data_IF_453191787966
#
_entry.id   IF_453191787966
#
_cell.length_a   1.000
_cell.length_b   1.000
_cell.length_c   1.000
_cell.angle_alpha   90.00
_cell.angle_beta   90.00
_cell.angle_gamma   90.00
#
_symmetry.space_group_name_H-M   'P 1'
#
loop_
_entity.id
_entity.type
_entity.pdbx_description
1 polymer ?
#
# COMPACT_ATOMS: atom_id res chain seq x y z
N UNK A 1 18.41 7.90 -5.95
CA UNK A 1 16.94 7.77 -5.33
C UNK A 1 17.51 6.23 -4.11
N UNK A 2 17.40 6.27 -3.35
CA UNK A 2 17.43 4.75 -2.39
C UNK A 2 16.42 3.91 -2.44
N UNK A 3 16.09 3.48 -2.93
CA UNK A 3 14.93 2.34 -2.67
C UNK A 3 15.76 1.02 -1.72
N UNK A 4 14.77 0.74 -0.60
CA UNK A 4 15.26 -0.26 0.24
C UNK A 4 14.94 -1.76 -0.57
N UNK A 5 16.62 -2.26 -0.01
CA UNK A 5 16.61 -3.64 -0.89
C UNK A 5 15.10 -4.48 -0.88
N UNK A 6 14.68 -5.22 -1.91
CA UNK A 6 13.57 -6.17 -1.77
C UNK A 6 14.49 -7.70 -2.05
N UNK A 7 13.29 -8.34 -1.57
CA UNK A 7 13.45 -10.27 -1.90
C UNK A 7 12.72 -10.09 -3.27
N UNK A 8 12.41 -10.30 -3.94
CA UNK A 8 11.70 -10.55 -5.39
C UNK A 8 10.71 -11.54 -5.30
N UNK A 9 9.32 -11.57 -5.44
CA UNK A 9 8.53 -12.99 -5.39
C UNK A 9 9.06 -14.12 -5.95
N UNK A 10 10.08 -13.73 -7.33
CA UNK A 10 10.33 -15.21 -8.15
C UNK A 10 11.44 -15.70 -7.45
N UNK A 11 11.96 -14.88 -5.95
CA UNK A 11 13.44 -15.25 -5.31
C UNK A 11 12.95 -15.91 -4.41
N UNK A 12 11.80 -15.75 -3.89
CA UNK A 12 11.49 -16.24 -2.75
C UNK A 12 11.16 -17.98 -2.28
N UNK A 13 11.89 -18.51 -1.48
CA UNK A 13 11.37 -20.12 -1.15
C UNK A 13 11.17 -20.05 0.04
N UNK A 14 10.90 -21.49 0.40
CA UNK A 14 10.64 -21.39 1.60
C UNK A 14 9.28 -21.54 2.22
N UNK A 15 9.92 -20.83 3.60
CA UNK A 15 8.95 -20.08 4.52
C UNK A 15 8.20 -18.95 4.15
N UNK A 16 9.13 -17.93 3.57
CA UNK A 16 9.20 -16.81 2.61
C UNK A 16 8.16 -16.64 1.76
N UNK A 17 8.31 -17.89 0.78
CA UNK A 17 7.47 -17.98 -0.51
C UNK A 17 5.86 -18.53 0.08
N UNK A 18 5.86 -19.31 1.13
CA UNK A 18 4.81 -19.70 1.77
C UNK A 18 3.75 -18.27 2.14
N UNK A 19 4.62 -17.63 3.35
CA UNK A 19 4.02 -15.92 3.53
C UNK A 19 3.79 -15.15 2.41
N UNK A 20 4.21 -15.14 1.79
CA UNK A 20 4.16 -14.53 0.18
C UNK A 20 2.72 -14.71 -0.40
N UNK A 21 2.13 -16.01 -0.37
CA UNK A 21 1.05 -16.94 -0.75
C UNK A 21 -0.08 -16.17 0.70
N UNK A 22 0.32 -16.30 0.89
CA UNK A 22 -0.94 -15.93 2.19
C UNK A 22 -1.14 -14.60 2.32
N UNK A 23 -0.38 -13.40 2.16
CA UNK A 23 0.02 -11.91 1.77
C UNK A 23 -0.98 -11.68 1.01
N UNK A 24 -1.03 -12.37 -0.48
CA UNK A 24 -1.61 -12.42 -1.74
C UNK A 24 -3.38 -12.47 -0.95
N UNK A 25 -3.64 -13.42 -0.68
CA UNK A 25 -4.91 -13.54 -0.55
C UNK A 25 -5.58 -13.28 0.36
N UNK A 26 -4.71 -12.03 1.77
CA UNK A 26 -5.72 -11.61 2.42
C UNK A 26 -5.66 -10.38 2.07
N UNK A 27 -4.70 -9.71 0.99
CA UNK A 27 -4.82 -8.80 0.77
C UNK A 27 -5.82 -8.57 -0.72
N UNK A 28 -6.18 -9.50 -1.23
CA UNK A 28 -6.58 -9.73 -2.47
C UNK A 28 -5.89 -8.83 -3.99
N UNK A 29 -5.18 -9.29 -3.50
CA UNK A 29 -3.54 -8.97 -4.71
C UNK A 29 -2.99 -9.54 -5.12
N UNK A 30 -2.54 -9.95 -6.63
CA UNK A 30 -2.02 -10.49 -7.59
C UNK A 30 0.06 -10.32 -6.81
N UNK A 31 0.23 -9.87 -5.66
CA UNK A 31 1.93 -9.25 -5.31
C UNK A 31 1.91 -8.99 -3.79
N UNK A 32 3.03 -9.34 -3.85
CA UNK A 32 3.33 -8.71 -2.03
C UNK A 32 4.16 -7.20 -2.42
N UNK A 33 3.67 -6.58 -1.63
CA UNK A 33 4.26 -5.10 -1.60
C UNK A 33 5.96 -5.22 -0.94
N UNK A 34 6.25 -3.83 -1.29
CA UNK A 34 7.65 -3.35 -0.99
C UNK A 34 7.76 -3.84 0.70
N UNK A 35 6.89 -3.39 1.20
CA UNK A 35 7.18 -3.72 2.76
C UNK A 35 7.27 -4.59 3.45
N UNK A 36 6.70 -5.54 3.05
CA UNK A 36 7.27 -7.26 3.05
C UNK A 36 8.17 -7.83 2.82
N UNK A 37 7.99 -7.43 1.15
CA UNK A 37 9.71 -7.25 0.37
C UNK A 37 11.12 -7.07 0.97
N UNK A 38 11.00 -6.20 1.42
CA UNK A 38 12.28 -5.93 2.58
C UNK A 38 12.40 -6.12 3.74
N UNK A 39 11.40 -6.29 4.23
CA UNK A 39 11.19 -7.63 5.52
C UNK A 39 11.61 -8.43 5.35
N UNK A 40 11.68 -9.06 4.01
CA UNK A 40 11.99 -10.35 3.93
C UNK A 40 13.46 -10.60 3.72
N UNK A 41 14.43 -9.35 3.49
CA UNK A 41 15.78 -9.10 2.97
C UNK A 41 16.66 -9.32 4.63
N UNK A 42 15.76 -9.45 5.88
CA UNK A 42 16.19 -9.23 6.85
C UNK A 42 15.97 -10.80 7.65
N UNK A 43 16.89 -11.47 8.10
CA UNK A 43 16.48 -13.01 8.37
C UNK A 43 15.65 -12.82 9.47
N UNK A 44 14.46 -13.84 9.45
CA UNK A 44 13.74 -13.82 10.08
C UNK A 44 12.34 -12.68 10.53
N UNK A 45 12.89 -11.50 10.07
CA UNK A 45 12.09 -10.47 10.18
C UNK A 45 10.70 -10.38 9.39
N UNK A 46 10.96 -11.37 8.82
CA UNK A 46 9.22 -11.21 7.57
C UNK A 46 8.34 -12.39 8.48
N UNK A 47 8.72 -13.32 8.89
CA UNK A 47 8.55 -14.76 10.01
C UNK A 47 7.90 -14.29 11.29
N UNK A 48 8.82 -13.13 11.77
CA UNK A 48 8.48 -12.67 13.14
C UNK A 48 7.26 -11.57 12.78
N UNK A 49 6.94 -10.93 11.77
CA UNK A 49 6.02 -9.91 11.44
C UNK A 49 5.01 -10.56 11.09
N UNK A 50 5.15 -11.84 9.97
CA UNK A 50 3.52 -12.16 9.95
C UNK A 50 2.93 -13.36 11.18
N UNK A 51 4.10 -13.68 11.90
CA UNK A 51 3.21 -14.59 13.36
C UNK A 51 2.86 -13.90 13.72
N UNK A 52 3.23 -12.65 14.15
CA UNK A 52 2.13 -10.93 14.93
C UNK A 52 0.74 -11.11 14.33
N UNK A 53 0.98 -10.86 12.64
CA UNK A 53 -0.33 -9.95 12.14
C UNK A 53 -1.06 -11.12 11.77
N UNK A 54 -0.49 -12.36 11.67
CA UNK A 54 -1.50 -13.44 10.55
C UNK A 54 -2.76 -14.12 11.10
N UNK A 55 -2.59 -13.87 12.54
CA UNK A 55 -4.18 -14.18 12.99
C UNK A 55 -5.50 -13.28 12.58
N UNK A 56 -5.07 -11.95 12.39
CA UNK A 56 -5.79 -10.72 12.20
C UNK A 56 -6.20 -10.87 10.83
N UNK A 57 -5.26 -10.87 10.16
CA UNK A 57 -4.80 -11.03 8.41
C UNK A 57 -5.48 -12.16 7.91
N UNK A 58 -5.35 -13.05 8.17
CA UNK A 58 -6.16 -14.86 7.68
C UNK A 58 -7.94 -14.74 7.98
N UNK A 59 -7.87 -13.97 9.52
CA UNK A 59 -9.68 -14.15 9.80
C UNK A 59 -10.17 -12.83 9.20
N UNK A 60 -9.34 -11.88 8.14
CA UNK A 60 -9.98 -10.85 7.53
C UNK A 60 -10.43 -9.88 8.26
N UNK A 61 -10.23 -9.65 9.49
CA UNK A 61 -10.32 -8.52 10.22
C UNK A 61 -9.39 -7.13 10.85
N UNK A 62 -7.80 -7.17 9.96
CA UNK A 62 -7.19 -6.35 9.86
C UNK A 62 -7.95 -5.48 8.00
N UNK A 63 -7.33 -6.63 6.80
CA UNK A 63 -7.87 -6.17 5.98
C UNK A 63 -8.93 -5.36 5.98
N UNK A 64 -10.11 -5.87 6.36
CA UNK A 64 -11.55 -5.35 6.19
C UNK A 64 -11.39 -3.66 7.10
N UNK A 65 -11.03 -3.94 8.19
CA UNK A 65 -10.83 -2.69 9.11
C UNK A 65 -10.11 -1.13 8.40
N UNK A 66 -9.09 -1.63 8.04
CA UNK A 66 -8.33 -0.99 6.73
C UNK A 66 -9.33 -0.63 5.85
N UNK A 67 -9.25 -1.42 4.95
CA UNK A 67 -10.37 -0.86 4.03
C UNK A 67 -11.69 0.07 4.40
N UNK A 68 -12.17 -0.39 5.21
CA UNK A 68 -13.31 0.45 5.81
C UNK A 68 -13.19 1.99 6.39
N UNK A 69 -11.75 2.06 7.05
CA UNK A 69 -11.11 3.13 7.36
C UNK A 69 -10.47 4.08 6.10
N UNK A 70 -10.52 3.20 5.59
CA UNK A 70 -9.86 4.22 4.13
C UNK A 70 -10.92 4.62 3.54
N UNK A 71 -11.66 4.04 3.25
CA UNK A 71 -13.18 4.48 2.76
C UNK A 71 -13.60 5.60 3.13
N UNK A 72 -13.82 5.31 4.13
CA UNK A 72 -14.46 6.62 5.52
C UNK A 72 -13.82 7.74 5.16
N UNK A 73 -12.14 7.97 4.37
CA UNK A 73 -11.76 9.08 4.30
C UNK A 73 -11.85 10.09 3.45
N UNK A 74 -13.16 9.95 1.92
CA UNK A 74 -13.90 10.27 1.28
C UNK A 74 -12.99 11.41 0.24
N UNK A 75 -11.94 10.92 -0.23
CA UNK A 75 -10.81 11.93 -0.98
C UNK A 75 -11.43 12.91 -1.99
N UNK A 76 -11.21 13.94 -1.81
CA UNK A 76 -12.10 14.68 -3.37
C UNK A 76 -11.41 14.02 -4.94
N UNK A 77 -12.57 13.80 -5.46
CA UNK A 77 -12.47 13.39 -6.91
C UNK A 77 -11.29 14.16 -7.61
N UNK A 78 -10.71 13.66 -8.92
CA UNK A 78 -10.05 14.42 -9.78
C UNK A 78 -11.10 15.07 -10.89
N UNK A 79 -10.66 16.21 -11.26
CA UNK A 79 -11.47 16.81 -12.47
C UNK A 79 -11.13 16.54 -13.69
N UNK A 80 -11.93 17.06 -14.89
CA UNK A 80 -11.69 16.73 -15.90
C UNK A 80 -11.26 15.27 -16.38
N UNK A 81 -11.82 14.39 -15.88
CA UNK A 81 -11.53 12.71 -16.22
C UNK A 81 -12.92 11.84 -16.52
N UNK A 82 -13.83 12.75 -17.84
CA UNK A 82 -14.71 12.42 -18.63
C UNK A 82 -14.47 11.13 -19.78
N UNK A 83 -15.29 10.44 -20.64
CA UNK A 83 -14.99 9.57 -21.44
C UNK A 83 -14.50 10.54 -22.58
N UNK A 84 -14.89 11.42 -22.87
CA UNK A 84 -14.40 12.33 -23.82
C UNK A 84 -12.89 12.96 -23.55
N UNK A 85 -12.56 13.45 -22.67
CA UNK A 85 -11.22 13.84 -22.07
C UNK A 85 -10.22 13.07 -21.92
N UNK A 86 -10.54 11.91 -21.25
CA UNK A 86 -9.61 10.54 -21.37
C UNK A 86 -9.08 9.94 -22.93
N UNK A 87 -10.53 10.09 -24.14
CA UNK A 87 -9.80 9.63 -25.36
C UNK A 87 -9.32 11.25 -26.03
N UNK A 88 -9.16 12.25 -25.62
CA UNK A 88 -8.40 13.33 -25.85
C UNK A 88 -6.93 12.88 -26.10
N UNK A 89 -6.64 12.48 -24.18
CA UNK A 89 -5.21 12.11 -23.94
C UNK A 89 -5.16 11.02 -24.76
N UNK A 90 -5.61 9.98 -25.30
CA UNK A 90 -5.12 8.77 -26.05
C UNK A 90 -5.67 7.53 -25.39
N UNK A 91 -6.13 7.79 -24.48
CA UNK A 91 -6.57 6.72 -23.31
C UNK A 91 -7.94 6.13 -24.52
N UNK A 92 -7.80 4.62 -24.52
CA UNK A 92 -8.69 3.68 -25.09
C UNK A 92 -9.32 3.09 -24.25
N UNK A 93 -10.70 1.83 -24.52
CA UNK A 93 -10.91 1.39 -23.27
C UNK A 93 -10.08 0.14 -22.47
N UNK A 94 -9.17 -0.81 -23.25
CA UNK A 94 -8.58 -1.02 -22.34
C UNK A 94 -7.67 -0.52 -21.51
N UNK A 95 -7.17 0.81 -22.05
CA UNK A 95 -5.98 1.63 -21.31
C UNK A 95 -6.84 1.80 -20.06
N UNK A 96 -8.12 2.21 -20.05
CA UNK A 96 -8.96 2.45 -19.18
C UNK A 96 -9.16 1.52 -18.08
N UNK A 97 -9.47 0.26 -18.49
CA UNK A 97 -9.72 -0.44 -17.57
C UNK A 97 -8.43 -1.03 -17.23
N UNK A 98 -7.28 -0.79 -17.66
CA UNK A 98 -5.67 -1.31 -16.83
C UNK A 98 -5.43 0.49 -15.92
N UNK A 99 -5.91 1.46 -16.33
CA UNK A 99 -5.96 2.49 -15.71
C UNK A 99 -6.53 2.40 -14.09
N UNK A 100 -7.85 1.75 -14.07
CA UNK A 100 -8.35 1.63 -13.22
C UNK A 100 -8.06 0.56 -12.13
N UNK A 101 -7.34 -0.84 -12.90
CA UNK A 101 -6.91 -2.13 -12.55
C UNK A 101 -5.76 -1.52 -11.09
N UNK A 102 -4.87 -0.54 -11.99
CA UNK A 102 -3.74 -0.12 -10.92
C UNK A 102 -4.39 0.67 -9.75
N UNK A 103 -5.23 1.60 -10.15
CA UNK A 103 -6.08 2.30 -8.85
C UNK A 103 -6.32 1.67 -8.12
N UNK A 104 -7.12 0.09 -8.46
CA UNK A 104 -7.70 -0.21 -7.27
C UNK A 104 -6.34 -1.15 -6.99
N UNK A 105 -5.71 -1.49 -7.19
CA UNK A 105 -4.71 -2.77 -6.48
C UNK A 105 -3.96 -1.76 -5.43
N UNK A 106 -3.65 -0.46 -5.83
CA UNK A 106 -2.81 0.85 -4.94
C UNK A 106 -3.77 1.07 -3.12
N UNK A 107 -5.16 1.32 -3.98
CA UNK A 107 -6.26 1.50 -3.30
C UNK A 107 -6.51 0.24 -2.28
N UNK A 108 -6.07 -0.68 -2.71
CA UNK A 108 -6.35 -2.11 -2.08
C UNK A 108 -5.18 -2.33 -1.14
N UNK A 109 -4.21 -2.59 -1.54
CA UNK A 109 -2.77 -2.87 -0.95
C UNK A 109 -2.49 -1.73 0.23
N UNK A 110 -2.53 -0.47 0.29
CA UNK A 110 -1.82 0.33 0.79
C UNK A 110 -2.64 0.32 1.96
N UNK A 111 -3.38 0.21 2.86
CA UNK A 111 -4.42 -0.04 3.58
C UNK A 111 -4.13 -0.83 4.52
N UNK A 112 -4.12 -1.99 3.97
CA UNK A 112 -3.08 -3.26 4.53
C UNK A 112 -2.09 -3.21 4.74
N UNK A 113 -0.97 -2.62 4.05
CA UNK A 113 0.65 -2.31 4.59
C UNK A 113 0.53 -0.92 5.90
N UNK A 114 -0.60 0.11 5.63
CA UNK A 114 -0.66 0.85 7.36
C UNK A 114 -1.05 -0.34 8.25
N UNK A 115 -2.04 -0.86 8.57
CA UNK A 115 -2.48 -1.82 9.74
C UNK A 115 -1.97 -2.93 10.14
N UNK A 116 -0.68 -3.03 8.59
CA UNK A 116 0.25 -4.27 9.45
C UNK A 116 1.16 -3.68 9.98
N UNK A 117 1.80 -2.60 9.56
CA UNK A 117 2.69 -1.80 10.57
C UNK A 117 2.30 -1.09 11.56
N UNK A 118 1.33 -1.12 11.75
CA UNK A 118 0.33 -0.72 13.22
C UNK A 118 0.45 -1.71 14.15
N UNK A 119 0.61 -2.77 13.59
CA UNK A 119 0.09 -4.10 14.66
C UNK A 119 0.98 -4.27 14.77
N UNK A 120 2.12 -3.90 14.54
CA UNK A 120 3.67 -4.49 14.34
C UNK A 120 4.29 -3.57 15.55
N UNK A 121 3.98 -2.39 15.63
CA UNK A 121 4.73 -0.67 16.00
C UNK A 121 4.81 -0.91 17.54
N UNK A 122 3.78 -1.64 18.36
CA UNK A 122 4.44 -1.54 19.53
C UNK A 122 4.65 -2.80 20.15
N UNK A 123 4.93 -3.43 19.76
CA UNK A 123 5.75 -4.92 20.11
C UNK A 123 7.24 -4.16 19.66
N UNK A 124 7.42 -3.80 18.56
CA UNK A 124 8.72 -3.39 17.86
C UNK A 124 9.33 -2.46 19.17
N UNK A 125 8.08 -1.63 19.35
CA UNK A 125 8.60 -0.05 20.64
C UNK A 125 8.75 -1.07 21.81
N UNK A 126 8.91 -2.43 22.15
CA UNK A 126 9.14 -2.98 23.38
C UNK A 126 7.48 -3.28 24.22
N UNK A 127 6.67 -2.95 23.81
CA UNK A 127 5.88 -2.74 24.30
C UNK A 127 5.25 -4.65 25.01
N UNK A 128 4.47 -5.54 25.83
CA UNK A 128 4.24 -6.59 25.78
C UNK A 128 3.57 -7.30 24.59
N UNK A 129 3.92 -8.55 24.19
CA UNK A 129 3.08 -9.38 23.54
C UNK A 129 2.08 -9.18 23.45
N UNK A 130 0.66 -9.29 22.70
CA UNK A 130 -0.29 -9.41 22.55
C UNK A 130 -1.19 -10.39 23.87
N UNK A 131 -2.02 -10.97 24.38
CA UNK A 131 -2.66 -12.18 24.88
C UNK A 131 -4.21 -12.45 24.60
N UNK A 132 -4.65 -11.61 23.29
CA UNK A 132 -6.13 -11.32 23.81
C UNK A 132 -6.60 -12.85 23.13
N UNK A 133 -8.43 -12.86 22.75
CA UNK A 133 -8.72 -14.21 22.68
C UNK A 133 -8.98 -14.66 21.23
N UNK A 134 -8.40 -13.88 20.08
CA UNK A 134 -8.42 -14.12 18.75
C UNK A 134 -9.52 -13.68 17.95
N UNK A 135 -9.55 -13.89 16.82
CA UNK A 135 -10.80 -13.39 15.90
C UNK A 135 -11.94 -13.92 16.63
N UNK A 136 -12.50 -15.16 16.84
CA UNK A 136 -13.52 -16.52 16.51
C UNK A 136 -12.55 -17.27 15.38
N UNK A 137 -13.85 -18.29 15.06
CA UNK A 137 -13.56 -18.86 13.84
C UNK A 137 -14.47 -18.02 12.37
N UNK A 138 -13.83 -17.35 12.19
CA UNK A 138 -14.75 -16.41 10.97
C UNK A 138 -13.82 -17.75 9.71
N UNK A 139 -15.34 -18.16 8.97
CA UNK A 139 -15.06 -18.59 7.78
C UNK A 139 -14.53 -17.48 6.61
N UNK A 140 -13.27 -18.09 7.18
CA UNK A 140 -12.24 -17.36 5.78
C UNK A 140 -12.75 -17.26 4.45
N UNK A 141 -13.09 -15.57 4.52
CA UNK A 141 -13.59 -14.82 3.06
C UNK A 141 -13.02 -14.20 2.42
N UNK A 142 -11.89 -14.94 2.03
CA UNK A 142 -10.51 -14.07 1.01
C UNK A 142 -11.10 -12.79 0.04
N UNK A 143 -10.61 -11.95 0.02
CA UNK A 143 -11.09 -10.84 -1.24
C UNK A 143 -11.19 -11.26 -2.60
N UNK A 144 -12.05 -11.00 -3.21
CA UNK A 144 -11.83 -11.80 -4.95
C UNK A 144 -10.25 -10.74 -5.66
N UNK A 145 -9.60 -11.75 -5.91
CA UNK A 145 -7.79 -11.91 -6.36
C UNK A 145 -8.88 -9.94 -7.49
N UNK A 146 -7.42 -8.86 -7.47
CA UNK A 146 -7.77 -8.31 -8.33
C UNK A 146 -6.47 -8.71 -9.64
N UNK A 147 -7.38 -8.24 -10.72
CA UNK A 147 -6.30 -8.42 -11.98
C UNK A 147 -4.71 -7.91 -11.65
N UNK A 148 -3.66 -8.41 -12.16
CA UNK A 148 -2.11 -8.30 -12.08
C UNK A 148 -2.20 -6.91 -12.70
N UNK A 149 -0.90 -6.30 -12.15
CA UNK A 149 -0.57 -4.78 -12.97
C UNK A 149 0.56 -4.85 -13.68
N UNK A 150 0.52 -4.40 -15.19
CA UNK A 150 1.86 -4.60 -15.99
C UNK A 150 2.60 -4.12 -15.49
N UNK A 151 4.02 -4.72 -15.85
CA UNK A 151 5.46 -4.26 -14.82
C UNK A 151 5.74 -3.02 -14.96
N UNK A 152 6.47 -2.24 -13.90
CA UNK A 152 6.92 -0.99 -14.20
C UNK A 152 7.57 -0.71 -14.86
N UNK A 153 7.63 0.51 -15.58
CA UNK A 153 8.35 1.17 -16.68
C UNK A 153 9.68 1.57 -15.95
N UNK A 154 10.62 1.13 -17.13
CA UNK A 154 11.88 1.76 -16.78
C UNK A 154 12.03 3.10 -16.81
N UNK A 155 12.75 3.55 -15.51
CA UNK A 155 12.87 5.30 -15.96
C UNK A 155 13.69 5.49 -16.46
N UNK A 156 14.64 4.61 -17.07
CA UNK A 156 15.58 4.88 -18.14
C UNK A 156 15.54 5.18 -19.19
N UNK A 157 14.31 4.23 -19.77
CA UNK A 157 13.40 4.11 -21.61
C UNK A 157 12.24 5.28 -21.60
N UNK A 158 11.86 6.06 -20.33
CA UNK A 158 11.34 7.30 -20.51
C UNK A 158 12.19 8.43 -21.14
N UNK A 159 11.16 9.39 -22.13
CA UNK A 159 12.11 10.30 -22.24
C UNK A 159 12.40 11.70 -21.13
N UNK A 160 13.21 12.23 -21.51
CA UNK A 160 13.36 13.60 -20.48
C UNK A 160 12.10 14.53 -20.19
N UNK A 161 11.76 14.77 -20.99
CA UNK A 161 10.45 15.27 -20.65
C UNK A 161 9.29 15.03 -19.70
N UNK A 162 8.93 13.49 -20.01
CA UNK A 162 8.37 12.84 -19.00
C UNK A 162 8.29 12.35 -17.92
N UNK A 163 10.04 12.34 -17.62
CA UNK A 163 10.68 12.20 -16.58
C UNK A 163 10.93 13.82 -15.57
N UNK A 164 10.71 14.35 -16.08
CA UNK A 164 10.53 16.10 -15.25
C UNK A 164 9.27 16.15 -15.23
N UNK A 165 8.44 15.52 -15.66
CA UNK A 165 6.88 15.87 -15.32
C UNK A 165 6.34 14.98 -13.88
N UNK A 166 7.31 13.43 -14.08
CA UNK A 166 7.30 12.35 -12.74
C UNK A 166 7.80 13.10 -11.72
N UNK A 167 9.36 13.88 -11.65
CA UNK A 167 9.49 14.55 -10.98
C UNK A 167 8.96 15.24 -9.72
N UNK A 168 7.46 15.93 -10.35
CA UNK A 168 6.94 16.91 -9.98
C UNK A 168 5.65 15.97 -9.19
N UNK A 169 5.56 14.77 -8.94
CA UNK A 169 5.19 13.63 -8.24
C UNK A 169 5.65 13.18 -7.33
N UNK A 170 7.13 13.20 -7.21
CA UNK A 170 8.07 12.81 -5.73
C UNK A 170 7.81 13.25 -4.77
N UNK A 171 7.24 12.86 -3.25
CA UNK A 171 7.16 13.18 -1.96
C UNK A 171 8.63 13.30 -1.54
N UNK A 172 9.10 13.69 -0.39
CA UNK A 172 10.06 13.77 0.13
C UNK A 172 10.00 12.54 1.49
N UNK A 173 11.18 11.72 1.07
CA UNK A 173 11.08 10.38 2.25
C UNK A 173 12.54 10.47 3.02
N UNK A 174 12.52 10.46 4.26
CA UNK A 174 13.66 10.74 5.25
C UNK A 174 14.77 12.27 4.64
N UNK A 175 14.00 12.66 4.06
CA UNK A 175 14.84 14.15 2.86
C UNK A 175 14.84 13.94 1.63
N UNK A 176 14.80 12.90 1.15
CA UNK A 176 15.49 12.16 0.22
C UNK A 176 13.64 12.35 -0.85
N UNK A 177 14.04 12.16 -2.28
CA UNK A 177 13.01 12.38 -3.03
C UNK A 177 12.58 10.94 -3.55
N UNK A 178 11.29 10.39 -3.03
CA UNK A 178 11.02 9.33 -3.34
C UNK A 178 9.88 9.80 -4.67
N UNK A 179 9.94 8.64 -5.94
CA UNK A 179 8.83 8.09 -6.65
C UNK A 179 8.00 7.40 -6.07
N UNK A 180 6.50 7.52 -6.05
CA UNK A 180 5.54 6.07 -5.66
C UNK A 180 5.79 5.42 -6.63
N UNK A 181 5.39 4.33 -6.71
CA UNK A 181 5.03 3.55 -7.78
C UNK A 181 3.55 3.43 -8.60
N UNK A 182 2.83 4.00 -7.91
CA UNK A 182 1.37 4.01 -8.55
C UNK A 182 1.49 5.04 -9.65
N UNK A 183 2.38 6.01 -9.57
CA UNK A 183 2.76 7.21 -10.50
C UNK A 183 3.44 6.58 -11.57
N UNK A 184 4.74 5.92 -11.23
CA UNK A 184 5.36 4.93 -12.23
C UNK A 184 5.24 4.40 -12.93
N UNK A 185 3.28 3.20 -12.82
CA UNK A 185 2.93 2.75 -13.31
C UNK A 185 2.12 3.85 -14.71
N UNK A 186 2.00 5.29 -14.44
CA UNK A 186 0.93 5.39 -15.33
C UNK A 186 1.95 6.23 -16.21
N UNK A 187 3.19 6.19 -16.03
CA UNK A 187 4.09 6.64 -17.12
C UNK A 187 3.89 5.63 -18.53
N UNK A 188 2.94 4.80 -18.52
CA UNK A 188 2.81 3.99 -20.03
C UNK A 188 2.03 5.02 -20.84
N UNK A 189 1.21 5.99 -19.93
CA UNK A 189 -0.13 6.88 -20.75
C UNK A 189 0.81 8.33 -20.52
N UNK A 190 2.43 8.70 -21.45
CA UNK A 190 2.73 9.94 -21.36
C UNK A 190 1.49 11.03 -20.92
N UNK A 191 0.45 11.56 -21.80
CA UNK A 191 -0.59 12.10 -21.83
C UNK A 191 -1.23 12.19 -20.29
N UNK A 192 -1.90 11.38 -19.65
CA UNK A 192 -2.38 10.73 -18.34
C UNK A 192 -1.28 11.08 -17.16
N UNK A 193 0.02 10.75 -17.54
CA UNK A 193 1.08 10.91 -16.64
C UNK A 193 1.08 12.60 -16.55
N UNK A 194 0.87 13.21 -18.05
CA UNK A 194 0.91 14.90 -17.88
C UNK A 194 0.40 15.33 -17.11
N UNK A 195 -1.32 15.03 -17.28
CA UNK A 195 -2.21 14.91 -16.35
C UNK A 195 -2.41 15.17 -14.69
N UNK A 196 -1.44 14.06 -14.59
CA UNK A 196 -1.40 13.82 -13.10
C UNK A 196 -0.32 14.67 -12.33
N UNK A 197 0.76 14.95 -12.56
CA UNK A 197 2.10 15.68 -12.70
C UNK A 197 1.02 17.23 -12.87
N UNK A 198 0.70 17.45 -13.51
CA UNK A 198 -0.32 19.15 -13.28
C UNK A 198 -1.48 18.99 -12.04
N UNK A 199 -2.11 17.76 -11.72
CA UNK A 199 -2.89 17.82 -10.72
C UNK A 199 -2.82 17.57 -8.92
N UNK A 200 -1.72 16.25 -9.36
CA UNK A 200 -1.25 16.43 -8.04
C UNK A 200 -0.25 16.98 -7.44
N UNK A 201 0.40 17.64 -7.68
CA UNK A 201 0.74 19.04 -6.79
C UNK A 201 0.03 20.11 -6.62
N UNK A 202 -0.90 20.54 -7.29
CA UNK A 202 -2.08 21.06 -6.51
C UNK A 202 -3.09 20.57 -6.01
N UNK A 203 -3.49 19.36 -5.65
CA UNK A 203 -4.22 18.94 -4.68
C UNK A 203 -3.55 18.10 -3.44
N UNK A 204 -2.83 17.94 -3.39
CA UNK A 204 -1.30 17.83 -2.50
C UNK A 204 -1.50 18.91 -1.15
N UNK A 205 -1.94 20.61 -1.85
CA UNK A 205 -1.71 21.23 -0.71
C UNK A 205 -3.14 21.72 -0.43
N UNK A 206 -4.38 21.31 -1.12
CA UNK A 206 -5.96 21.19 -0.64
C UNK A 206 -6.08 20.85 0.55
N UNK A 207 -6.75 21.61 1.64
CA UNK A 207 -6.74 21.08 3.55
C UNK A 207 -8.41 19.68 3.05
N UNK A 208 -8.80 20.00 2.04
CA UNK A 208 -9.79 18.63 1.91
C UNK A 208 -9.05 17.22 1.71
N UNK A 209 -7.82 17.55 1.00
CA UNK A 209 -6.83 16.48 0.37
C UNK A 209 -6.56 15.85 1.60
N UNK A 210 -5.32 17.12 2.47
CA UNK A 210 -4.73 16.97 3.50
C UNK A 210 -5.27 15.95 4.46
N UNK A 211 -7.07 17.02 4.81
CA UNK A 211 -8.13 15.89 5.55
C UNK A 211 -8.22 14.72 5.54
N UNK A 212 -8.55 14.25 4.40
CA UNK A 212 -8.50 12.80 3.70
C UNK A 212 -7.43 11.60 4.57
N UNK A 213 -6.35 12.49 3.95
CA UNK A 213 -4.87 11.66 3.82
C UNK A 213 -4.94 11.07 5.47
N UNK A 214 -5.21 12.06 5.92
CA UNK A 214 -4.84 12.48 7.61
C UNK A 214 -5.94 11.06 8.26
N UNK A 215 -7.30 11.04 7.65
CA UNK A 215 -8.26 10.56 8.15
C UNK A 215 -7.94 8.83 7.97
N UNK A 216 -7.47 8.85 6.56
CA UNK A 216 -7.08 7.43 6.49
C UNK A 216 -6.22 6.97 6.98
N UNK A 217 -5.19 7.20 7.73
CA UNK A 217 -3.57 6.92 8.21
C UNK A 217 -4.76 6.83 9.80
N UNK A 218 -5.37 8.00 10.60
CA UNK A 218 -5.55 8.16 11.75
C UNK A 218 -6.75 6.79 11.80
N UNK A 219 -7.75 6.87 11.33
CA UNK A 219 -8.58 5.53 11.04
C UNK A 219 -7.93 4.10 10.93
N UNK A 220 -6.85 3.95 9.99
CA UNK A 220 -6.59 2.58 9.93
C UNK A 220 -5.33 2.04 11.58
N UNK A 221 -4.89 3.51 12.06
CA UNK A 221 -3.89 3.12 13.19
C UNK A 221 -5.00 2.93 14.60
N UNK A 222 -6.18 3.68 14.71
CA UNK A 222 -7.33 3.39 15.51
C UNK A 222 -8.29 2.18 15.38
N UNK A 223 -8.06 1.85 14.43
CA UNK A 223 -8.67 0.72 13.77
C UNK A 223 -7.73 -0.83 14.70
N UNK A 224 -6.54 -0.81 13.93
CA UNK A 224 -4.93 -1.72 14.61
C UNK A 224 -5.01 -1.62 15.97
N UNK A 225 -5.17 -0.65 16.79
CA UNK A 225 -5.13 -0.41 18.17
C UNK A 225 -6.31 -1.50 18.69
N UNK A 226 -7.42 -1.32 18.10
CA UNK A 226 -8.53 -2.31 18.91
C UNK A 226 -8.36 -3.64 18.08
N UNK A 227 -7.38 -3.90 17.19
CA UNK A 227 -7.37 -5.06 16.84
C UNK A 227 -6.06 -6.12 17.85
N UNK A 228 -5.03 -5.04 17.90
CA UNK A 228 -3.55 -5.67 19.00
C UNK A 228 -4.12 -6.10 20.13
N UNK A 229 -5.51 -5.60 20.50
CA UNK A 229 -5.53 -6.17 22.19
C UNK A 229 -6.61 -7.41 21.81
N UNK A 230 -7.23 -7.94 20.31
CA UNK A 230 -7.33 -9.13 20.55
C UNK A 230 -6.49 -9.98 19.85
N UNK A 231 -5.66 -9.75 19.30
CA UNK A 231 -4.50 -10.57 19.07
C UNK A 231 -4.41 -11.90 19.87
N UNK A 232 -4.17 -13.21 19.76
CA UNK A 232 -3.82 -14.28 20.39
C UNK A 232 -2.05 -13.98 20.64
N UNK A 233 -1.80 -14.23 21.65
CA UNK A 233 -0.52 -14.66 22.54
C UNK A 233 0.11 -15.69 21.41
N UNK A 234 1.58 -14.71 20.91
CA UNK A 234 2.37 -15.88 19.68
C UNK A 234 2.98 -17.33 20.48
N UNK A 235 3.42 -17.72 19.81
CA UNK A 235 3.95 -19.20 19.89
C UNK A 235 4.88 -18.60 21.37
N UNK A 236 5.77 -19.53 21.95
CA UNK A 236 6.57 -19.04 23.02
C UNK A 236 8.40 -19.13 22.22
N UNK A 237 8.32 -19.54 21.54
CA UNK A 237 9.80 -19.42 20.38
C UNK A 237 10.28 -18.26 19.37
N UNK A 238 9.11 -17.53 19.72
CA UNK A 238 8.88 -15.63 19.05
C UNK A 238 10.37 -15.21 19.57
N UNK A 239 11.21 -15.29 18.79
CA UNK A 239 12.31 -14.46 18.67
C UNK A 239 11.94 -12.83 18.23
N UNK A 240 12.26 -12.36 19.33
CA UNK A 240 12.21 -10.93 19.07
C UNK A 240 13.27 -9.97 18.48
N UNK A 241 13.31 -9.35 17.57
CA UNK A 241 14.29 -8.24 17.17
C UNK A 241 14.74 -7.53 18.17
N UNK A 242 16.48 -7.83 17.99
CA UNK A 242 17.05 -6.70 18.44
C UNK A 242 17.03 -5.53 18.15
N UNK A 243 17.86 -4.45 19.25
CA UNK A 243 17.15 -3.06 19.21
C UNK A 243 17.99 -2.60 17.91
N UNK A 244 18.78 -2.82 16.98
CA UNK A 244 19.23 -2.31 16.07
C UNK A 244 18.45 -3.18 14.48
N UNK A 245 17.45 -4.56 14.60
CA UNK A 245 16.68 -5.11 13.76
C UNK A 245 15.63 -4.05 14.09
N UNK A 246 15.45 -3.68 15.26
CA UNK A 246 13.90 -2.78 15.72
C UNK A 246 13.72 -1.92 14.87
N UNK A 247 14.94 -1.04 15.32
CA UNK A 247 14.96 0.58 14.34
C UNK A 247 14.52 0.07 12.79
N UNK A 248 15.11 -0.73 12.25
CA UNK A 248 15.27 -0.71 11.06
C UNK A 248 13.69 -1.50 10.34
N UNK A 249 13.11 -2.57 11.05
CA UNK A 249 11.46 -2.45 11.41
C UNK A 249 10.89 -1.13 11.59
N UNK A 250 11.07 -0.04 12.43
CA UNK A 250 10.16 0.98 12.66
C UNK A 250 10.72 2.21 11.04
N UNK A 251 11.83 1.84 11.17
CA UNK A 251 12.28 3.55 9.78
C UNK A 251 10.75 2.65 8.69
N UNK A 252 11.33 1.36 8.30
CA UNK A 252 10.07 0.96 7.34
C UNK A 252 8.64 1.17 7.43
N UNK A 253 8.29 0.87 8.35
CA UNK A 253 6.89 1.20 9.14
C UNK A 253 6.48 2.64 8.70
N UNK A 254 7.50 3.24 9.66
CA UNK A 254 7.08 5.03 9.05
C UNK A 254 7.24 5.20 7.79
N UNK A 255 8.14 4.80 7.25
CA UNK A 255 8.48 5.11 5.47
C UNK A 255 7.23 5.23 4.58
N UNK A 256 6.74 3.50 4.67
CA UNK A 256 5.85 3.22 4.14
C UNK A 256 4.60 3.68 4.64
N UNK A 257 4.39 3.92 5.67
CA UNK A 257 3.13 5.18 6.39
C UNK A 257 2.84 6.56 5.59
N UNK A 258 3.98 7.28 5.62
CA UNK A 258 3.93 8.17 5.12
C UNK A 258 3.75 8.34 3.16
N UNK A 259 4.14 7.57 2.84
CA UNK A 259 3.64 7.61 1.41
C UNK A 259 1.97 6.76 1.16
N UNK A 260 1.95 5.67 1.99
CA UNK A 260 0.31 5.03 1.98
C UNK A 260 -0.68 5.93 1.62
N UNK A 261 -0.51 7.24 2.93
CA UNK A 261 -1.52 8.17 2.80
C UNK A 261 -1.99 8.66 1.26
N UNK A 262 -1.02 9.18 0.51
CA UNK A 262 -1.31 10.05 -0.70
C UNK A 262 -1.78 8.59 -1.51
N UNK A 263 -1.04 7.31 -1.59
CA UNK A 263 -1.47 6.32 -2.74
C UNK A 263 -3.09 5.99 -2.13
N UNK A 264 -3.37 5.84 -1.14
CA UNK A 264 -4.89 5.62 -0.42
C UNK A 264 -5.78 6.24 -1.28
N UNK A 265 -5.07 7.81 -1.13
CA UNK A 265 -6.59 8.83 -1.37
C UNK A 265 -6.49 8.88 -2.69
N UNK A 266 -5.14 8.96 -3.33
CA UNK A 266 -4.93 8.93 -4.65
C UNK A 266 -5.59 7.77 -5.33
N UNK A 267 -5.10 6.43 -5.37
CA UNK A 267 -6.00 5.21 -5.49
C UNK A 267 -7.70 5.31 -5.85
N UNK A 268 -8.55 5.79 -4.64
CA UNK A 268 -9.95 6.13 -4.40
C UNK A 268 -10.53 7.10 -5.18
N UNK A 269 -9.31 8.33 -5.42
CA UNK A 269 -9.58 9.11 -6.27
C UNK A 269 -10.02 9.29 -7.41
N UNK A 270 -9.04 8.54 -8.41
CA UNK A 270 -8.70 8.02 -9.28
C UNK A 270 -10.20 7.05 -9.62
N UNK A 271 -10.41 5.59 -9.30
CA UNK A 271 -11.48 5.16 -9.06
C UNK A 271 -12.85 5.66 -9.29
N UNK A 272 -12.98 6.52 -8.38
CA UNK A 272 -13.88 7.71 -8.01
C UNK A 272 -14.54 8.23 -9.27
N UNK A 273 -13.64 8.72 -10.26
CA UNK A 273 -13.51 10.01 -11.58
C UNK A 273 -13.21 9.49 -12.02
N UNK A 274 -12.85 7.83 -12.83
CA UNK A 274 -12.41 7.47 -13.92
C UNK A 274 -13.70 7.10 -14.01
N UNK A 275 -14.72 6.90 -15.45
CA UNK A 275 -15.96 6.28 -16.22
C UNK A 275 -15.74 4.80 -15.82
N UNK A 276 -16.87 3.92 -16.34
CA UNK A 276 -16.38 2.78 -16.31
C UNK A 276 -16.12 2.27 -17.35
N UNK A 277 -16.21 2.83 -18.56
CA UNK A 277 -16.50 2.64 -19.91
C UNK A 277 -16.47 3.66 -20.90
N UNK A 278 -15.24 3.95 -21.86
CA UNK A 278 -15.05 5.42 -23.01
C UNK A 278 -15.32 4.30 -24.29
#
# INVERSE_FOLDING_TARGET
MSYLPELLEGDATGKIAEIYAEIRLCSGVPYVSTLQRYLATIPGVLEFAWTIVRPAMISGAAPNAAWKAASEAAPPIFPNLSASNLQDLGINSDDLQTIRNIAANFARVSPVNVVTGALLEPIVNGQPLPSGNGFGSLTIDHPTMLQGMPSLPSMNLLSSDLRSELETLMVPIDGQPFLPALYRHYARWPAFASYLATEIPHRRSKPAVVLAEKRAIEGIVTAAKTLFQKLPKPSENLVLPNSSTAKLILDAIHRYRETSADMICTGQALLSSLPEQI
#
